data_IF_177918118265
#
_entry.id   IF_177918118265
#
_cell.length_a   1.000
_cell.length_b   1.000
_cell.length_c   1.000
_cell.angle_alpha   90.00
_cell.angle_beta   90.00
_cell.angle_gamma   90.00
#
_symmetry.space_group_name_H-M   'P 1'
#
loop_
_entity.id
_entity.type
_entity.pdbx_description
1 polymer ?
#
# COMPACT_ATOMS: atom_id res chain seq x y z
N UNK A 1 8.49 -3.31 2.86
CA UNK A 1 7.28 -3.64 2.05
C UNK A 1 6.39 -4.15 3.10
N UNK A 2 6.29 -5.07 3.61
CA UNK A 2 5.64 -6.24 3.80
C UNK A 2 4.63 -5.31 5.05
N UNK A 3 5.37 -4.43 6.00
CA UNK A 3 5.05 -3.33 7.06
C UNK A 3 4.41 -2.11 6.53
N UNK A 4 4.92 -2.10 4.87
CA UNK A 4 4.23 -0.50 4.50
C UNK A 4 2.87 -0.82 3.67
N UNK A 5 2.64 -1.99 3.53
CA UNK A 5 1.28 -2.51 2.85
C UNK A 5 0.37 -2.64 4.10
N UNK A 6 0.65 -3.14 5.09
CA UNK A 6 -0.51 -3.43 6.13
C UNK A 6 -0.97 -1.94 6.88
N UNK A 7 0.17 -1.06 6.34
CA UNK A 7 -0.55 0.30 7.28
C UNK A 7 -1.12 0.84 6.26
N UNK A 8 -0.96 0.56 5.04
CA UNK A 8 -1.45 1.46 4.31
C UNK A 8 -3.31 0.65 4.01
N UNK A 9 -3.15 -0.08 4.39
CA UNK A 9 -4.87 -1.40 3.95
C UNK A 9 -5.06 -0.65 5.23
N UNK A 10 -4.56 -0.41 6.33
CA UNK A 10 -5.11 -0.06 7.68
C UNK A 10 -5.46 1.21 7.37
N UNK A 11 -4.56 2.39 7.11
CA UNK A 11 -4.95 3.54 7.11
C UNK A 11 -6.32 3.78 5.86
N UNK A 12 -6.22 2.88 4.79
CA UNK A 12 -7.53 2.52 4.20
C UNK A 12 -8.72 2.82 4.27
N UNK A 13 -8.92 1.50 5.63
CA UNK A 13 -9.58 1.26 6.12
C UNK A 13 -10.27 1.94 7.10
N UNK A 14 -9.40 2.36 8.19
CA UNK A 14 -9.79 3.75 8.86
C UNK A 14 -10.58 4.79 8.05
N UNK A 15 -10.09 5.08 6.75
CA UNK A 15 -10.77 6.55 6.16
C UNK A 15 -11.85 5.98 5.18
N UNK A 16 -12.18 4.64 5.08
CA UNK A 16 -13.14 4.00 4.45
C UNK A 16 -14.30 4.47 5.59
N UNK A 17 -14.24 3.84 6.89
CA UNK A 17 -14.50 4.04 8.58
C UNK A 17 -15.23 5.64 8.47
N UNK A 18 -14.47 6.45 8.16
CA UNK A 18 -14.80 7.95 8.38
C UNK A 18 -15.63 8.55 7.56
N UNK A 19 -15.98 7.57 6.48
CA UNK A 19 -16.89 8.18 5.75
C UNK A 19 -16.96 8.31 4.38
N UNK A 20 -15.48 8.41 3.90
CA UNK A 20 -14.71 8.59 2.52
C UNK A 20 -15.16 8.31 1.81
N UNK A 21 -15.30 8.55 0.67
CA UNK A 21 -15.24 7.29 -0.47
C UNK A 21 -13.96 6.81 -1.03
N UNK A 22 -14.07 5.50 -1.85
CA UNK A 22 -13.16 4.50 -2.12
C UNK A 22 -12.11 5.25 -2.49
N UNK A 23 -12.42 5.89 -3.55
CA UNK A 23 -10.92 6.55 -4.54
C UNK A 23 -10.53 7.85 -4.00
N UNK A 24 -11.29 8.18 -3.28
CA UNK A 24 -10.48 9.31 -2.15
C UNK A 24 -9.65 8.62 -0.86
N UNK A 25 -10.67 7.78 -0.47
CA UNK A 25 -9.34 6.69 0.73
C UNK A 25 -8.44 6.28 0.30
N UNK A 26 -8.50 5.86 -1.17
CA UNK A 26 -7.20 5.12 -1.38
C UNK A 26 -5.87 6.18 -1.73
N UNK A 27 -6.31 7.17 -2.55
CA UNK A 27 -5.73 8.31 -2.70
C UNK A 27 -5.12 9.16 -1.02
N UNK A 28 -5.85 9.26 -0.74
CA UNK A 28 -4.94 10.14 0.97
C UNK A 28 -4.48 8.48 1.64
N UNK A 29 -4.77 7.38 1.87
CA UNK A 29 -3.92 6.46 2.45
C UNK A 29 -2.49 6.84 1.31
N UNK A 30 -2.78 6.17 0.37
CA UNK A 30 -1.19 6.13 -0.46
C UNK A 30 -0.51 7.30 -0.55
N UNK A 31 -1.03 8.61 -0.26
CA UNK A 31 0.08 9.62 -0.33
C UNK A 31 0.08 9.70 0.93
N UNK A 32 -0.47 9.45 2.32
CA UNK A 32 0.61 9.20 3.59
C UNK A 32 1.60 8.47 3.43
N UNK A 33 1.67 7.47 2.36
CA UNK A 33 2.61 6.26 2.82
C UNK A 33 3.53 6.46 2.09
N UNK A 34 3.29 6.82 0.56
CA UNK A 34 4.11 7.66 -0.77
C UNK A 34 5.72 7.90 -0.07
N UNK A 35 5.47 9.57 1.20
CA UNK A 35 6.64 10.00 1.76
C UNK A 35 7.09 9.18 2.38
N UNK A 36 6.84 8.54 3.54
CA UNK A 36 7.63 7.06 4.02
C UNK A 36 8.35 6.35 3.39
N UNK A 37 7.59 5.42 2.13
CA UNK A 37 8.19 4.61 1.69
C UNK A 37 9.06 5.04 0.89
N UNK A 38 9.22 5.88 0.14
CA UNK A 38 10.23 7.05 -0.61
C UNK A 38 11.74 7.03 0.05
N UNK A 39 11.25 7.54 0.98
CA UNK A 39 12.31 8.29 1.60
C UNK A 39 13.55 7.40 2.54
N UNK A 40 12.70 5.86 2.99
CA UNK A 40 13.32 4.86 3.65
C UNK A 40 14.02 4.22 2.02
N UNK A 41 13.78 4.33 1.01
CA UNK A 41 13.90 3.21 0.04
C UNK A 41 15.47 4.22 -0.52
N UNK A 42 15.32 6.27 -0.54
CA UNK A 42 16.47 6.70 -0.70
C UNK A 42 17.20 6.28 0.31
N UNK A 43 16.64 6.73 1.39
CA UNK A 43 17.85 6.45 2.83
C UNK A 43 18.72 4.90 2.61
N UNK A 44 17.99 3.91 2.51
CA UNK A 44 19.04 2.87 1.96
C UNK A 44 19.81 2.81 1.36
N UNK A 45 19.38 3.26 -0.45
CA UNK A 45 20.63 3.32 -1.52
C UNK A 45 21.63 4.17 -0.92
N UNK A 46 21.21 5.53 -0.39
CA UNK A 46 22.58 6.55 0.04
C UNK A 46 23.26 6.07 1.13
N UNK A 47 22.61 5.31 2.13
CA UNK A 47 23.36 4.63 3.09
C UNK A 47 24.63 3.14 2.69
N UNK A 48 23.89 2.85 0.96
CA UNK A 48 24.69 1.94 0.41
C UNK A 48 25.89 3.24 -0.51
N UNK A 49 25.63 3.56 -0.64
CA UNK A 49 26.90 4.34 -1.53
C UNK A 49 28.02 4.71 -1.29
N UNK A 50 28.05 5.22 -0.09
CA UNK A 50 30.16 4.67 0.33
C UNK A 50 30.94 3.46 0.28
N UNK A 51 30.11 2.52 -0.14
CA UNK A 51 30.51 0.94 0.10
C UNK A 51 30.58 1.09 -1.42
N UNK A 52 29.77 1.53 -2.32
CA UNK A 52 29.50 1.03 -4.06
C UNK A 52 31.07 2.06 -4.55
N UNK A 53 31.66 3.26 -3.70
CA UNK A 53 32.47 4.22 -3.84
C UNK A 53 33.89 3.63 -3.40
N UNK A 54 33.74 2.98 -1.99
CA UNK A 54 34.55 1.85 -2.07
C UNK A 54 35.95 1.38 -2.81
N UNK A 55 37.45 0.78 -2.81
CA UNK A 55 38.11 0.52 -3.80
C UNK A 55 38.81 -0.56 -2.79
N UNK A 56 38.64 -0.62 -1.89
CA UNK A 56 39.27 -2.05 -0.86
C UNK A 56 39.16 -3.71 -1.59
N UNK A 57 39.85 -4.23 -0.91
CA UNK A 57 39.88 -5.65 -1.44
C UNK A 57 38.62 -6.27 -0.72
N UNK A 58 38.55 -5.72 0.71
CA UNK A 58 36.86 -6.73 1.15
C UNK A 58 35.65 -5.74 0.36
N UNK A 59 35.59 -4.57 0.26
CA UNK A 59 34.29 -3.69 -0.30
C UNK A 59 34.24 -4.55 -2.03
N UNK A 60 34.82 -5.01 -2.62
CA UNK A 60 34.86 -5.78 -3.67
C UNK A 60 33.97 -6.69 -4.11
N UNK A 61 34.02 -7.53 -2.91
CA UNK A 61 32.61 -8.97 -2.28
C UNK A 61 31.69 -8.28 -2.19
N UNK A 62 31.15 -7.05 -1.65
CA UNK A 62 30.59 -6.92 -0.68
C UNK A 62 29.58 -5.97 -2.20
N UNK A 63 30.18 -5.43 -2.83
CA UNK A 63 29.97 -4.80 -4.46
C UNK A 63 28.46 -5.14 -4.54
N UNK A 64 28.73 -5.97 -5.32
CA UNK A 64 27.81 -7.22 -5.90
C UNK A 64 26.55 -7.38 -5.22
N UNK A 65 26.82 -7.42 -3.71
CA UNK A 65 25.06 -8.00 -3.20
C UNK A 65 24.75 -6.17 -2.89
N UNK A 66 25.79 -5.19 -2.11
CA UNK A 66 24.49 -4.07 -2.46
C UNK A 66 24.22 -3.65 -3.55
N UNK A 67 24.89 -3.66 -4.84
CA UNK A 67 23.94 -3.57 -6.04
C UNK A 67 22.38 -4.36 -6.15
N UNK A 68 22.42 -5.65 -6.04
CA UNK A 68 21.50 -6.74 -5.99
C UNK A 68 20.49 -5.93 -5.07
N UNK A 69 20.77 -5.47 -3.55
CA UNK A 69 19.88 -4.99 -2.33
C UNK A 69 19.34 -3.53 -2.92
N UNK A 70 20.33 -2.61 -3.98
CA UNK A 70 19.77 -1.54 -4.19
C UNK A 70 18.66 -1.32 -5.08
N UNK A 71 18.87 -2.52 -6.37
CA UNK A 71 17.99 -2.57 -7.19
C UNK A 71 16.73 -3.21 -6.97
N UNK A 72 17.07 -4.20 -5.62
CA UNK A 72 15.70 -5.14 -4.99
C UNK A 72 14.78 -3.92 -4.23
N UNK A 73 15.45 -3.06 -3.30
CA UNK A 73 14.39 -2.35 -2.84
C UNK A 73 14.06 -0.94 -3.79
N UNK A 74 14.83 -0.29 -4.87
CA UNK A 74 14.41 0.16 -6.08
C UNK A 74 13.34 -0.20 -6.34
N UNK A 75 12.89 -1.69 -7.43
CA UNK A 75 12.15 -2.12 -8.08
C UNK A 75 10.43 -2.29 -6.74
N UNK A 76 11.26 -2.73 -5.70
CA UNK A 76 10.10 -3.14 -4.61
C UNK A 76 8.93 -1.74 -4.88
N UNK A 77 9.69 -0.39 -4.48
CA UNK A 77 9.61 0.67 -3.95
C UNK A 77 8.77 1.07 -4.95
N UNK A 78 9.06 0.79 -6.28
CA UNK A 78 7.77 1.18 -7.39
C UNK A 78 7.12 0.34 -7.13
N UNK A 79 7.32 -1.15 -7.29
CA UNK A 79 6.16 -2.03 -7.41
C UNK A 79 4.92 -1.82 -6.40
N UNK A 80 5.45 -1.44 -4.86
CA UNK A 80 4.49 -1.48 -3.88
C UNK A 80 3.63 -0.28 -4.11
N UNK A 81 4.30 0.94 -4.42
CA UNK A 81 3.33 2.34 -4.37
C UNK A 81 2.67 2.02 -6.02
N UNK A 82 2.51 1.78 -6.98
CA UNK A 82 1.52 1.82 -7.96
C UNK A 82 0.96 0.34 -7.87
N UNK A 83 1.48 -1.24 -8.05
CA UNK A 83 0.63 -2.21 -7.53
C UNK A 83 -0.63 -2.15 -6.66
N UNK A 84 -0.02 -1.94 -5.37
CA UNK A 84 -1.35 -1.93 -4.19
C UNK A 84 -2.23 -1.29 -4.07
N UNK A 85 -2.03 0.17 -4.52
CA UNK A 85 -3.36 0.72 -5.40
C UNK A 85 -4.27 -0.21 -6.18
N UNK A 86 -3.24 -0.10 -7.20
CA UNK A 86 -3.77 -0.77 -8.32
C UNK A 86 -5.06 -2.09 -8.21
N UNK A 87 -4.13 -2.86 -7.47
CA UNK A 87 -5.10 -4.08 -7.14
C UNK A 87 -5.99 -3.82 -6.29
N UNK A 88 -6.04 -3.18 -5.06
CA UNK A 88 -7.20 -2.42 -4.74
C UNK A 88 -8.01 -2.07 -5.28
N UNK A 89 -8.04 -0.83 -6.34
CA UNK A 89 -8.75 -0.64 -7.20
C UNK A 89 -9.92 -1.47 -8.55
N UNK A 90 -8.45 -2.64 -8.74
CA UNK A 90 -9.49 -3.72 -9.53
C UNK A 90 -10.27 -4.73 -8.31
N UNK A 91 -9.87 -5.02 -7.03
CA UNK A 91 -10.78 -5.73 -6.94
C UNK A 91 -12.20 -4.93 -6.51
N UNK A 92 -12.08 -3.77 -6.15
CA UNK A 92 -12.71 -3.14 -5.94
C UNK A 92 -14.12 -3.06 -7.15
N UNK A 93 -13.48 -2.89 -8.30
CA UNK A 93 -14.25 -3.00 -9.76
C UNK A 93 -14.87 -4.04 -9.67
N UNK A 94 -13.83 -5.52 -9.67
CA UNK A 94 -14.46 -6.41 -9.87
C UNK A 94 -15.74 -6.90 -9.17
N UNK A 95 -15.56 -6.80 -7.98
CA UNK A 95 -16.78 -6.72 -6.94
C UNK A 95 -18.11 -5.80 -7.08
N UNK A 96 -18.03 -4.34 -7.82
CA UNK A 96 -19.27 -3.44 -8.19
C UNK A 96 -19.67 -4.17 -9.83
N UNK A 97 -18.72 -5.00 -10.79
CA UNK A 97 -19.13 -5.30 -11.89
C UNK A 97 -19.72 -6.70 -11.12
N UNK A 98 -19.59 -7.35 -10.59
CA UNK A 98 -20.27 -8.76 -9.89
C UNK A 98 -21.80 -7.83 -9.85
N UNK A 99 -21.60 -7.29 -8.56
CA UNK A 99 -22.94 -6.88 -7.40
C UNK A 99 -23.64 -6.23 -8.68
N UNK A 100 -23.48 -5.49 -9.80
CA UNK A 100 -24.40 -5.06 -10.71
C UNK A 100 -24.52 -6.05 -11.47
N UNK A 101 -23.94 -7.01 -11.78
CA UNK A 101 -24.67 -8.53 -12.60
C UNK A 101 -25.88 -9.21 -11.71
N UNK A 102 -25.48 -9.36 -10.40
CA UNK A 102 -26.25 -9.62 -9.75
C UNK A 102 -27.85 -9.01 -9.13
N UNK A 103 -27.24 -7.66 -9.37
CA UNK A 103 -28.47 -7.12 -8.51
C UNK A 103 -29.23 -6.18 -9.51
N UNK A 104 -28.66 -5.82 -10.85
CA UNK A 104 -29.46 -4.93 -11.67
C UNK A 104 -28.90 -3.31 -11.20
N UNK A 105 -28.83 -3.17 -9.82
CA UNK A 105 -28.79 -2.09 -9.79
C UNK A 105 -26.98 -1.62 -9.39
N UNK A 106 -26.55 0.12 -9.69
CA UNK A 106 -25.59 0.45 -9.57
C UNK A 106 -25.29 0.45 -8.16
N UNK A 107 -23.85 -0.07 -7.73
CA UNK A 107 -23.70 -0.05 -6.55
C UNK A 107 -23.13 1.18 -6.29
N UNK A 108 -23.48 2.16 -5.19
CA UNK A 108 -22.62 3.57 -4.59
C UNK A 108 -21.27 2.46 -4.32
N UNK A 109 -20.26 2.94 -4.90
CA UNK A 109 -18.98 2.43 -4.58
C UNK A 109 -18.12 2.22 -2.98
N UNK A 110 -18.90 3.35 -1.99
CA UNK A 110 -18.88 3.21 -0.74
C UNK A 110 -20.10 2.34 0.25
N UNK A 111 -20.18 1.17 -0.33
CA UNK A 111 -21.00 0.06 0.21
C UNK A 111 -20.67 -1.24 0.05
N UNK A 112 -19.53 -1.55 -0.71
CA UNK A 112 -18.80 -2.52 -1.12
C UNK A 112 -18.00 -3.05 -0.27
N UNK A 113 -17.33 -2.86 0.47
CA UNK A 113 -15.84 -2.96 1.79
C UNK A 113 -16.84 -3.63 2.94
N UNK A 114 -16.69 -4.60 3.22
CA UNK A 114 -17.43 -5.21 4.45
C UNK A 114 -16.87 -4.57 6.11
N UNK A 115 -15.71 -3.66 5.59
CA UNK A 115 -15.32 -2.91 6.84
C UNK A 115 -16.75 -2.03 7.70
N UNK A 116 -17.21 -1.16 6.24
CA UNK A 116 -19.18 -0.53 7.06
C UNK A 116 -20.22 -1.46 8.15
N UNK A 117 -20.02 -2.81 7.20
CA UNK A 117 -20.57 -3.50 8.22
C UNK A 117 -20.16 -4.41 9.15
N UNK A 118 -18.30 -4.21 9.50
CA UNK A 118 -17.90 -5.33 10.46
C UNK A 118 -17.66 -3.68 11.71
N UNK A 119 -17.78 -2.62 10.88
CA UNK A 119 -17.90 -1.39 12.16
C UNK A 119 -19.37 -0.87 12.86
N UNK A 120 -20.54 -0.94 11.93
CA UNK A 120 -22.00 -1.21 12.44
C UNK A 120 -21.60 -2.15 13.82
N UNK A 121 -21.03 -3.71 13.44
CA UNK A 121 -21.09 -5.00 14.35
C UNK A 121 -20.39 -4.82 15.48
N UNK A 122 -19.28 -4.12 15.07
CA UNK A 122 -18.50 -3.53 16.50
C UNK A 122 -19.08 -3.27 17.54
N UNK A 123 -19.13 -1.39 16.59
CA UNK A 123 -20.14 -0.42 17.52
C UNK A 123 -21.25 -0.65 18.38
N UNK A 124 -21.93 -2.10 17.22
CA UNK A 124 -23.32 -2.72 18.59
C UNK A 124 -22.85 -3.51 19.66
N UNK A 125 -21.62 -3.73 19.55
CA UNK A 125 -21.00 -5.09 20.74
C UNK A 125 -20.22 -4.04 21.85
N UNK A 126 -19.82 -3.28 21.14
CA UNK A 126 -19.39 -1.79 22.66
C UNK A 126 -20.32 -1.26 23.42
N UNK A 127 -21.86 -1.10 22.69
CA UNK A 127 -22.85 -0.39 23.39
C UNK A 127 -23.58 -1.53 24.39
N UNK A 128 -23.48 -2.91 23.71
CA UNK A 128 -24.46 -3.61 24.73
C UNK A 128 -23.67 -4.79 25.63
#
# INVERSE_FOLDING_TARGET
>A
MVNDGLVLIGKFNSLLADGLGFDEALFEAGKSRFRAIFLTSITTIAGLAPLLLEKSRQAQFLKPMAISISYGIGMATVLTLLMLPLFLSFGNNGKAAIYWLRTGKKAVKRDLTSVAKEQEEQKHYDEA
#
